data_IF_576457271492
#
_entry.id   IF_576457271492
#
_cell.length_a   1.000
_cell.length_b   1.000
_cell.length_c   1.000
_cell.angle_alpha   90.00
_cell.angle_beta   90.00
_cell.angle_gamma   90.00
#
_symmetry.space_group_name_H-M   'P 1'
#
loop_
_entity.id
_entity.type
_entity.pdbx_description
1 polymer ?
#
# COMPACT_ATOMS: atom_id res chain seq x y z
N UNK A 1 98.22 41.40 19.56
CA UNK A 1 98.54 40.76 18.29
C UNK A 1 96.93 40.13 18.05
N UNK A 2 96.36 40.40 16.42
CA UNK A 2 95.35 39.70 16.18
C UNK A 2 94.01 38.89 17.27
N UNK A 3 93.03 39.31 16.81
CA UNK A 3 91.98 39.97 15.89
C UNK A 3 91.57 38.11 15.00
N UNK A 4 89.93 37.89 15.93
CA UNK A 4 89.41 37.25 15.08
C UNK A 4 87.66 37.51 15.04
N UNK A 5 87.10 38.03 14.28
CA UNK A 5 85.73 38.17 13.89
C UNK A 5 84.94 37.13 14.65
N UNK A 6 83.76 38.05 14.81
CA UNK A 6 82.05 37.63 14.92
C UNK A 6 81.40 38.64 14.20
N UNK A 7 81.79 38.59 12.75
CA UNK A 7 81.09 39.20 11.47
C UNK A 7 79.71 38.19 11.61
N UNK A 8 78.58 38.96 12.24
CA UNK A 8 77.36 38.81 12.39
C UNK A 8 76.66 38.85 11.05
N UNK A 9 75.99 37.74 10.08
CA UNK A 9 75.78 37.92 8.69
C UNK A 9 74.76 38.40 8.31
N UNK A 10 73.95 39.66 8.20
CA UNK A 10 72.07 39.82 7.93
C UNK A 10 72.23 39.02 6.58
N UNK A 11 72.53 39.12 5.65
CA UNK A 11 72.26 37.82 5.06
C UNK A 11 71.67 36.47 5.31
N UNK A 12 72.20 36.29 6.37
CA UNK A 12 71.34 34.42 7.16
C UNK A 12 70.52 34.51 7.50
N UNK A 13 70.49 35.60 8.65
CA UNK A 13 69.10 35.83 9.19
C UNK A 13 68.17 36.48 8.00
N UNK A 14 67.94 37.42 7.10
CA UNK A 14 67.19 36.93 6.23
C UNK A 14 66.87 36.01 5.31
N UNK A 15 67.48 35.47 4.91
CA UNK A 15 67.50 33.68 4.30
C UNK A 15 66.57 33.13 5.37
N UNK A 16 66.42 32.83 7.13
CA UNK A 16 66.10 31.88 8.02
C UNK A 16 64.87 32.62 7.70
N UNK A 17 64.46 33.92 7.66
CA UNK A 17 62.99 34.52 8.15
C UNK A 17 62.38 34.32 6.62
N UNK A 18 62.93 33.99 5.90
CA UNK A 18 61.51 33.76 4.50
C UNK A 18 61.94 32.05 4.37
N UNK A 19 62.42 31.56 4.55
CA UNK A 19 62.19 30.13 4.74
C UNK A 19 61.50 29.89 5.70
N UNK A 20 61.63 30.51 7.16
CA UNK A 20 60.27 30.13 8.50
C UNK A 20 59.00 30.91 7.70
N UNK A 21 59.52 31.39 7.46
CA UNK A 21 57.51 32.33 6.39
C UNK A 21 57.09 31.33 5.94
N UNK A 22 57.91 31.09 4.97
CA UNK A 22 57.53 30.04 3.48
C UNK A 22 56.53 29.14 3.87
N UNK A 23 57.82 27.79 4.84
CA UNK A 23 57.30 27.18 5.66
C UNK A 23 55.82 27.06 6.34
N UNK A 24 55.93 28.04 7.50
CA UNK A 24 54.81 28.21 8.04
C UNK A 24 53.54 28.99 7.43
N UNK A 25 53.61 29.63 6.06
CA UNK A 25 52.52 29.92 5.12
C UNK A 25 51.85 28.19 4.26
N UNK A 26 53.19 27.23 3.89
CA UNK A 26 52.78 25.98 3.60
C UNK A 26 51.98 24.97 4.58
N UNK A 27 52.38 25.08 5.38
CA UNK A 27 51.34 24.54 7.33
C UNK A 27 50.15 24.75 7.20
N UNK A 28 50.14 26.50 6.83
CA UNK A 28 48.83 27.08 6.70
C UNK A 28 48.02 26.13 6.20
N UNK A 29 48.19 26.44 4.70
CA UNK A 29 47.77 26.17 3.52
C UNK A 29 47.08 24.18 3.69
N UNK A 30 48.20 23.89 3.91
CA UNK A 30 47.63 22.71 3.88
C UNK A 30 46.70 22.45 5.39
N UNK A 31 46.74 23.44 6.42
CA UNK A 31 45.99 22.77 7.32
C UNK A 31 44.60 23.24 7.17
N UNK A 32 44.45 24.24 5.96
CA UNK A 32 42.87 24.80 5.34
C UNK A 32 42.47 23.33 4.58
N UNK A 33 43.22 23.27 3.81
CA UNK A 33 42.83 21.94 2.58
C UNK A 33 42.73 20.95 3.24
N UNK A 34 43.23 20.12 4.65
CA UNK A 34 42.59 19.23 4.94
C UNK A 34 41.26 19.34 5.97
N UNK A 35 40.82 20.46 6.22
CA UNK A 35 39.97 21.23 7.07
C UNK A 35 38.43 20.96 5.53
N UNK A 36 39.08 21.67 5.19
CA UNK A 36 37.85 21.61 3.22
C UNK A 36 37.79 20.27 3.00
N UNK A 37 39.00 19.21 3.05
CA UNK A 37 38.69 18.12 2.27
C UNK A 37 37.97 16.90 3.60
N UNK A 38 37.99 17.43 5.08
CA UNK A 38 37.00 16.60 6.11
C UNK A 38 36.01 17.49 5.79
N UNK A 39 35.26 18.33 5.76
CA UNK A 39 33.97 18.87 5.38
C UNK A 39 33.44 18.21 4.44
N UNK A 40 34.14 18.34 3.03
CA UNK A 40 33.38 17.54 2.11
C UNK A 40 33.24 15.95 2.22
N UNK A 41 33.79 15.23 2.80
CA UNK A 41 33.86 13.87 2.85
C UNK A 41 32.50 13.74 4.38
N UNK A 42 32.31 14.38 5.41
CA UNK A 42 31.71 14.54 6.36
C UNK A 42 30.37 14.74 5.29
N UNK A 43 30.04 15.59 4.47
CA UNK A 43 29.11 16.08 3.91
C UNK A 43 28.83 14.93 2.64
N UNK A 44 29.40 14.10 2.23
CA UNK A 44 29.19 13.49 1.43
C UNK A 44 28.79 12.13 2.09
N UNK A 45 29.19 11.64 3.35
CA UNK A 45 28.84 10.89 4.30
C UNK A 45 27.25 11.44 4.23
N UNK A 46 27.00 12.37 4.72
CA UNK A 46 25.95 12.86 5.11
C UNK A 46 24.83 12.72 4.67
N UNK A 47 25.39 12.85 3.06
CA UNK A 47 24.00 13.08 1.45
C UNK A 47 24.11 11.64 1.28
N UNK A 48 25.17 10.53 1.24
CA UNK A 48 25.10 8.97 1.32
C UNK A 48 24.11 8.80 2.16
N UNK A 49 23.75 8.77 3.58
CA UNK A 49 23.13 8.51 4.73
C UNK A 49 21.45 8.67 4.70
N UNK A 50 21.17 10.12 3.76
CA UNK A 50 20.36 10.94 3.47
C UNK A 50 19.01 9.93 2.74
N UNK A 51 20.17 9.72 1.40
CA UNK A 51 20.31 8.65 0.52
C UNK A 51 19.59 7.22 0.73
N UNK A 52 20.34 6.72 1.31
CA UNK A 52 19.80 5.63 2.16
C UNK A 52 18.87 5.61 3.02
N UNK A 53 18.42 6.72 4.05
CA UNK A 53 17.18 6.91 4.58
C UNK A 53 16.26 7.22 4.09
N UNK A 54 16.64 7.73 3.04
CA UNK A 54 15.30 7.96 1.47
C UNK A 54 14.89 6.89 0.83
N UNK A 55 16.22 5.94 0.49
CA UNK A 55 16.09 4.40 0.63
C UNK A 55 15.33 4.07 1.17
N UNK A 56 15.31 3.65 2.13
CA UNK A 56 14.83 3.03 3.01
C UNK A 56 13.24 3.74 3.48
N UNK A 57 13.30 5.01 3.37
CA UNK A 57 12.19 5.64 3.52
C UNK A 57 10.88 5.33 1.75
N UNK A 58 11.24 5.05 0.60
CA UNK A 58 11.20 4.66 -0.28
C UNK A 58 10.48 3.32 -0.20
N UNK A 59 11.09 2.22 0.84
CA UNK A 59 11.08 0.79 0.78
C UNK A 59 10.08 1.10 1.72
N UNK A 60 9.88 1.61 2.74
CA UNK A 60 8.48 1.77 3.79
C UNK A 60 7.07 2.16 3.05
N UNK A 61 7.18 2.74 1.81
CA UNK A 61 6.17 3.23 0.71
C UNK A 61 5.27 2.48 0.90
N UNK A 62 5.03 1.00 0.96
CA UNK A 62 4.18 -0.11 0.77
C UNK A 62 3.57 -0.84 1.66
N UNK A 63 4.42 -1.20 2.89
CA UNK A 63 3.69 -2.20 3.86
C UNK A 63 4.33 -1.62 4.71
N UNK A 64 2.75 -1.00 5.70
CA UNK A 64 3.74 -0.28 7.03
C UNK A 64 4.04 -0.92 8.13
N UNK A 65 3.62 -2.15 8.17
CA UNK A 65 4.69 -3.20 9.00
C UNK A 65 3.72 -3.29 10.14
N UNK A 66 2.31 -2.76 10.45
CA UNK A 66 2.07 -3.80 11.65
C UNK A 66 2.19 -4.61 12.35
N UNK A 67 2.70 -3.90 13.86
CA UNK A 67 2.90 -5.63 14.63
C UNK A 67 2.11 -5.44 15.79
N UNK A 68 1.83 -6.51 15.93
CA UNK A 68 0.85 -6.77 17.24
C UNK A 68 1.67 -7.72 18.41
N UNK A 69 1.13 -7.60 19.45
CA UNK A 69 1.94 -7.90 20.61
C UNK A 69 1.02 -8.14 21.60
N UNK A 70 1.47 -8.99 22.34
CA UNK A 70 0.98 -8.74 24.47
C UNK A 70 1.94 -9.13 25.30
N UNK A 71 1.73 -7.96 26.06
CA UNK A 71 2.49 -8.03 27.28
C UNK A 71 2.01 -8.89 28.20
N UNK A 72 1.17 -7.74 29.21
CA UNK A 72 0.18 -7.82 29.75
C UNK A 72 -0.96 -6.79 29.69
N UNK A 73 -2.65 -7.60 30.10
CA UNK A 73 -3.58 -6.69 29.53
C UNK A 73 -3.89 -7.05 27.98
N UNK A 74 -4.26 -5.90 27.33
CA UNK A 74 -4.96 -6.08 25.73
C UNK A 74 -4.10 -6.42 24.79
N UNK A 75 -4.46 -6.63 23.70
CA UNK A 75 -3.62 -6.70 22.58
C UNK A 75 -3.18 -5.18 22.22
N UNK A 76 -1.48 -5.02 21.80
CA UNK A 76 -1.15 -3.96 21.67
C UNK A 76 -0.72 -3.60 19.91
N UNK A 77 -1.60 -2.75 19.87
CA UNK A 77 -0.61 -2.77 17.96
C UNK A 77 0.18 -1.60 17.74
N UNK A 78 0.91 -1.40 16.65
CA UNK A 78 2.15 -0.07 17.01
C UNK A 78 2.87 -0.62 15.36
N UNK A 79 3.41 0.31 14.58
CA UNK A 79 4.11 0.45 13.62
C UNK A 79 5.40 0.40 14.09
N UNK A 80 6.11 0.16 15.30
CA UNK A 80 7.33 -0.32 16.08
C UNK A 80 7.42 -0.40 17.25
N UNK A 81 8.14 -1.84 18.09
CA UNK A 81 7.67 -1.87 19.13
C UNK A 81 8.33 -1.07 19.75
N UNK A 82 7.41 -0.58 21.04
CA UNK A 82 8.18 0.13 22.01
C UNK A 82 9.08 -0.75 23.11
N UNK A 83 10.35 0.09 23.37
CA UNK A 83 10.95 -0.35 24.42
C UNK A 83 9.86 -0.03 25.89
N UNK A 84 9.23 0.34 26.29
CA UNK A 84 8.11 -0.20 27.44
C UNK A 84 6.98 -0.23 26.79
N UNK A 85 6.18 -1.14 27.52
CA UNK A 85 4.92 -1.56 28.04
C UNK A 85 4.11 -0.29 28.21
N UNK A 86 2.92 0.16 26.68
CA UNK A 86 1.93 1.45 27.25
C UNK A 86 1.10 0.60 28.29
N UNK A 87 0.53 -0.26 28.71
CA UNK A 87 -0.20 -0.46 29.56
C UNK A 87 0.41 -0.61 30.92
N UNK A 88 1.54 -1.42 31.57
CA UNK A 88 2.26 -1.00 32.71
C UNK A 88 3.13 -0.30 32.75
N UNK A 89 3.79 -0.16 31.36
CA UNK A 89 5.57 0.83 31.67
C UNK A 89 6.46 0.27 32.04
N UNK A 90 6.78 -1.22 31.71
CA UNK A 90 7.74 -2.49 32.33
C UNK A 90 8.77 -2.36 31.25
N UNK A 91 10.06 -2.65 30.77
CA UNK A 91 10.02 -2.88 29.67
C UNK A 91 10.54 -3.89 28.65
N UNK A 92 10.01 -3.88 27.39
CA UNK A 92 9.83 -4.95 26.64
C UNK A 92 10.99 -5.29 25.90
N UNK A 93 12.36 -5.30 26.18
CA UNK A 93 13.32 -5.84 25.73
C UNK A 93 13.93 -7.14 26.64
N UNK A 94 13.34 -7.38 28.12
CA UNK A 94 13.68 -8.10 29.24
C UNK A 94 11.99 -8.79 29.11
N UNK A 95 10.99 -8.32 28.85
CA UNK A 95 9.65 -8.73 29.73
C UNK A 95 9.12 -10.46 28.68
N UNK A 96 8.88 -11.06 29.45
CA UNK A 96 7.82 -12.36 28.79
C UNK A 96 7.05 -12.01 28.46
N UNK A 97 6.17 -11.69 27.31
CA UNK A 97 5.42 -11.52 26.43
C UNK A 97 4.27 -12.74 26.72
N UNK A 98 3.07 -12.36 26.85
CA UNK A 98 1.46 -13.29 26.64
C UNK A 98 1.59 -13.58 25.78
N UNK A 99 2.17 -13.02 24.11
CA UNK A 99 1.75 -12.79 22.96
C UNK A 99 3.03 -12.49 22.04
N UNK A 100 3.97 -13.11 21.75
CA UNK A 100 5.56 -12.38 20.80
C UNK A 100 5.11 -11.75 19.96
N UNK A 101 5.71 -10.84 19.94
CA UNK A 101 5.37 -9.70 18.60
C UNK A 101 5.35 -10.28 17.40
N UNK A 102 4.14 -10.16 16.49
CA UNK A 102 4.10 -10.80 15.30
C UNK A 102 3.94 -9.65 14.16
N UNK A 103 4.13 -9.77 12.64
CA UNK A 103 3.82 -8.64 12.12
C UNK A 103 1.98 -9.36 11.56
N UNK A 104 1.49 -7.98 11.10
CA UNK A 104 0.10 -8.28 10.41
C UNK A 104 0.11 -8.75 9.26
N UNK A 105 -0.73 -9.90 9.26
CA UNK A 105 -0.55 -9.97 7.32
C UNK A 105 -0.76 -8.73 6.86
N UNK A 106 -0.33 -8.43 5.69
CA UNK A 106 -0.46 -7.18 4.79
C UNK A 106 -1.48 -7.46 3.54
N UNK A 107 -2.25 -6.88 3.38
CA UNK A 107 -3.50 -8.00 2.80
C UNK A 107 -3.07 -7.46 0.45
N UNK A 108 -2.20 -6.26 0.78
CA UNK A 108 -2.35 -5.28 -0.63
C UNK A 108 -0.80 -6.13 -1.00
N UNK A 109 -0.91 -6.56 -2.51
CA UNK A 109 -0.04 -7.47 -3.37
C UNK A 109 0.00 -6.16 -4.31
N UNK A 110 1.28 -7.08 -5.29
CA UNK A 110 1.62 -5.70 -5.99
C UNK A 110 1.34 -7.17 -7.77
N UNK A 111 0.21 -6.42 -8.22
CA UNK A 111 -0.10 -7.35 -9.37
C UNK A 111 0.83 -8.09 -10.58
N UNK A 112 1.75 -7.57 -10.89
CA UNK A 112 3.00 -7.91 -11.57
C UNK A 112 3.10 -8.82 -11.28
N UNK A 113 3.63 -9.19 -10.00
CA UNK A 113 3.82 -10.62 -8.88
C UNK A 113 3.68 -11.66 -9.05
N UNK A 114 1.73 -11.81 -9.46
CA UNK A 114 1.24 -12.88 -9.35
C UNK A 114 0.67 -12.96 -10.85
N UNK A 115 0.82 -14.01 -11.22
CA UNK A 115 0.59 -14.74 -12.63
C UNK A 115 -0.64 -15.26 -12.80
N UNK A 116 -1.59 -15.06 -13.98
CA UNK A 116 -2.61 -15.63 -13.85
C UNK A 116 -3.87 -15.25 -12.88
N UNK A 117 -3.68 -14.06 -12.67
CA UNK A 117 -4.83 -13.24 -11.47
C UNK A 117 -5.51 -12.82 -11.54
N UNK A 118 -6.70 -13.08 -10.47
CA UNK A 118 -7.72 -11.79 -10.68
C UNK A 118 -7.83 -10.97 -9.57
N UNK A 119 -7.43 -9.55 -9.71
CA UNK A 119 -6.96 -8.43 -9.17
C UNK A 119 -8.01 -7.15 -9.05
N UNK A 120 -7.90 -6.76 -8.43
CA UNK A 120 -8.76 -5.72 -7.83
C UNK A 120 -8.43 -4.15 -6.99
N UNK A 121 -8.39 -3.12 -7.64
CA UNK A 121 -7.67 -1.68 -6.87
C UNK A 121 -9.20 -0.89 -6.26
N UNK A 122 -8.35 0.36 -5.52
CA UNK A 122 -9.52 1.56 -5.95
C UNK A 122 -9.22 2.35 -7.70
N UNK A 123 -10.47 2.61 -7.80
CA UNK A 123 -9.94 3.44 -9.08
C UNK A 123 -9.08 4.26 -9.01
N UNK A 124 -9.20 5.62 -7.96
CA UNK A 124 -8.44 6.64 -7.64
C UNK A 124 -7.78 6.36 -6.35
N UNK A 125 -6.12 6.89 -6.50
CA UNK A 125 -5.55 6.74 -4.74
C UNK A 125 -5.03 5.36 -4.62
N UNK A 126 -4.79 4.94 -3.16
CA UNK A 126 -4.51 3.85 -2.88
C UNK A 126 -5.24 3.48 -1.64
N UNK A 127 -5.83 2.04 -1.01
CA UNK A 127 -6.46 1.55 -0.31
C UNK A 127 -6.76 2.19 1.39
N UNK A 128 -4.78 2.43 1.94
CA UNK A 128 -4.39 3.03 2.91
C UNK A 128 -5.10 4.35 3.51
N UNK A 129 -4.93 5.38 2.53
CA UNK A 129 -4.81 6.71 2.67
C UNK A 129 -5.97 7.09 2.06
N UNK A 130 -6.11 6.71 0.73
CA UNK A 130 -7.33 7.55 -0.16
C UNK A 130 -9.22 6.72 -0.23
N UNK A 131 -8.64 5.11 0.20
CA UNK A 131 -9.79 4.51 -0.69
C UNK A 131 -11.20 4.72 0.82
N UNK A 132 -12.10 4.69 0.26
CA UNK A 132 -13.58 4.87 1.66
C UNK A 132 -14.37 4.23 0.54
N UNK A 133 -15.63 3.48 1.39
CA UNK A 133 -16.47 2.48 1.14
C UNK A 133 -17.59 3.05 0.00
N UNK A 134 -17.18 4.15 0.02
CA UNK A 134 -18.46 4.75 -1.58
C UNK A 134 -17.62 5.19 -2.71
N UNK A 135 -16.10 4.92 -2.43
CA UNK A 135 -15.32 4.98 -3.70
C UNK A 135 -15.67 3.60 -4.80
N UNK A 136 -15.45 4.30 -6.17
CA UNK A 136 -15.63 2.78 -7.02
C UNK A 136 -14.08 1.92 -7.28
N UNK A 137 -14.33 0.74 -7.31
CA UNK A 137 -13.18 -0.74 -7.56
C UNK A 137 -13.45 -0.67 -8.59
N UNK A 138 -11.67 -0.78 -9.36
CA UNK A 138 -11.49 -1.25 -10.79
C UNK A 138 -10.65 -2.56 -10.16
N UNK A 139 -10.99 -3.54 -11.31
CA UNK A 139 -10.81 -5.16 -11.46
C UNK A 139 -9.71 -5.27 -12.89
N UNK A 140 -9.40 -6.16 -12.32
CA UNK A 140 -8.14 -6.60 -14.09
C UNK A 140 -7.59 -7.87 -13.58
N UNK A 141 -7.27 -8.17 -14.44
CA UNK A 141 -6.23 -9.51 -14.22
C UNK A 141 -5.00 -9.48 -14.99
N UNK A 142 -4.28 -10.35 -14.82
CA UNK A 142 -2.82 -10.68 -15.06
C UNK A 142 -2.50 -12.05 -16.40
N UNK A 143 -1.59 -11.72 -16.57
CA UNK A 143 -1.09 -12.79 -17.58
C UNK A 143 -0.08 -13.61 -16.79
N UNK A 144 0.09 -14.62 -17.69
CA UNK A 144 1.38 -15.53 -17.07
C UNK A 144 2.55 -15.11 -16.64
N UNK A 145 3.12 -13.78 -17.28
CA UNK A 145 4.17 -13.19 -17.14
C UNK A 145 4.27 -12.40 -16.02
N UNK A 146 2.42 -12.02 -15.52
CA UNK A 146 2.06 -10.43 -14.78
C UNK A 146 2.16 -9.43 -15.39
N UNK A 147 1.54 -9.68 -17.05
CA UNK A 147 1.30 -8.33 -17.64
C UNK A 147 -0.17 -7.91 -17.03
N UNK A 148 -0.62 -7.06 -16.81
CA UNK A 148 -1.92 -6.39 -16.23
C UNK A 148 -2.95 -6.06 -17.91
N UNK A 149 -3.70 -6.70 -17.58
CA UNK A 149 -5.11 -6.84 -18.94
C UNK A 149 -5.73 -6.20 -18.06
N UNK A 150 -6.73 -4.74 -18.62
CA UNK A 150 -7.32 -4.44 -17.72
C UNK A 150 -9.08 -3.29 -18.93
N UNK A 151 -9.72 -3.09 -18.81
CA UNK A 151 -10.48 -2.53 -19.47
C UNK A 151 -11.34 -1.24 -18.89
N UNK A 152 -10.86 0.22 -18.92
CA UNK A 152 -11.53 1.34 -18.63
C UNK A 152 -12.50 2.01 -19.57
N UNK A 153 -12.21 3.76 -19.56
CA UNK A 153 -13.04 4.38 -20.05
C UNK A 153 -12.36 4.88 -21.64
N UNK A 154 -10.61 3.67 -21.55
CA UNK A 154 -9.67 4.52 -22.38
C UNK A 154 -10.07 2.86 -23.52
N UNK A 155 -10.82 2.39 -22.89
CA UNK A 155 -10.61 0.79 -23.72
C UNK A 155 -9.68 -0.47 -23.08
N UNK A 156 -9.08 -1.26 -24.04
CA UNK A 156 -8.63 -2.56 -23.93
C UNK A 156 -7.27 -2.05 -23.59
N UNK A 157 -6.48 -1.98 -21.98
CA UNK A 157 -5.06 -1.97 -22.13
C UNK A 157 -4.40 -2.95 -21.60
N UNK A 158 -3.08 -3.13 -21.88
CA UNK A 158 -1.63 -4.24 -21.57
C UNK A 158 -0.73 -3.37 -21.21
N UNK A 159 -0.34 -3.72 -19.96
CA UNK A 159 0.72 -2.78 -19.14
C UNK A 159 1.16 -3.19 -17.63
N UNK A 160 2.48 -2.85 -17.64
CA UNK A 160 2.66 -2.93 -15.86
C UNK A 160 2.95 -1.83 -15.45
N UNK A 161 2.14 -1.61 -15.15
CA UNK A 161 2.02 -0.11 -14.58
C UNK A 161 2.08 0.01 -13.05
N UNK A 162 2.10 0.78 -12.31
CA UNK A 162 2.55 1.01 -10.78
C UNK A 162 1.74 1.59 -10.26
N UNK A 163 0.60 1.58 -10.76
CA UNK A 163 -0.84 2.19 -10.31
C UNK A 163 -2.01 0.51 -9.92
N UNK A 164 -0.71 -0.74 -10.15
CA UNK A 164 -1.31 -1.78 -9.47
C UNK A 164 -0.64 -2.32 -8.75
N UNK A 165 0.28 -1.76 -7.77
CA UNK A 165 1.52 -2.06 -6.70
C UNK A 165 0.65 -2.17 -5.24
N UNK A 166 -1.06 -1.28 -4.99
CA UNK A 166 -1.73 -1.64 -3.83
C UNK A 166 -2.48 -2.43 -4.62
N UNK A 167 -3.25 -3.89 -4.73
CA UNK A 167 -3.89 -4.46 -5.14
C UNK A 167 -4.46 -5.80 -3.97
N UNK A 168 -5.60 -5.99 -4.10
CA UNK A 168 -6.02 -7.33 -3.60
C UNK A 168 -6.44 -8.38 -4.67
N UNK A 169 -5.71 -9.46 -4.31
CA UNK A 169 -5.57 -10.73 -4.54
C UNK A 169 -7.05 -11.10 -5.04
N UNK A 170 -7.77 -11.44 -5.36
CA UNK A 170 -9.57 -12.41 -5.48
C UNK A 170 -9.16 -13.72 -5.76
N UNK A 171 -8.35 -14.40 -6.65
CA UNK A 171 -8.17 -15.04 -7.05
C UNK A 171 -6.73 -15.53 -8.05
N UNK A 172 -6.34 -16.88 -7.97
CA UNK A 172 -5.01 -17.35 -8.80
C UNK A 172 -5.27 -18.59 -9.01
N UNK A 173 -5.10 -18.95 -10.32
CA UNK A 173 -5.17 -20.37 -11.30
C UNK A 173 -3.50 -20.91 -10.98
N UNK A 174 -3.24 -22.25 -10.99
CA UNK A 174 -2.60 -23.28 -11.43
C UNK A 174 -1.38 -22.97 -12.33
N UNK A 175 -0.48 -23.31 -11.92
CA UNK A 175 0.52 -23.42 -13.21
C UNK A 175 0.37 -24.34 -13.81
N UNK A 176 -0.39 -25.47 -14.12
CA UNK A 176 -1.30 -26.15 -15.48
C UNK A 176 -1.80 -25.08 -16.58
N UNK A 177 -2.72 -24.44 -15.61
CA UNK A 177 -3.64 -23.45 -16.27
C UNK A 177 -3.26 -22.21 -17.23
N UNK A 178 -1.74 -22.02 -16.99
CA UNK A 178 -1.19 -20.62 -17.36
C UNK A 178 -1.70 -20.39 -19.12
N UNK A 179 -1.15 -21.51 -19.86
CA UNK A 179 -1.35 -21.42 -20.90
C UNK A 179 -2.85 -21.18 -21.67
N UNK A 180 -3.71 -22.14 -20.78
CA UNK A 180 -5.13 -21.83 -21.27
C UNK A 180 -5.00 -20.48 -20.84
N UNK A 181 -4.97 -19.89 -20.14
CA UNK A 181 -5.31 -18.63 -19.45
C UNK A 181 -4.87 -17.74 -20.14
N UNK A 182 -4.02 -18.08 -20.53
CA UNK A 182 -2.69 -16.72 -21.66
C UNK A 182 -4.14 -16.77 -22.93
N UNK A 183 -4.01 -18.19 -23.70
CA UNK A 183 -4.78 -17.95 -24.95
C UNK A 183 -6.09 -17.39 -24.90
N UNK A 184 -6.93 -18.25 -23.77
CA UNK A 184 -8.36 -17.50 -23.74
C UNK A 184 -8.30 -15.84 -23.62
N UNK A 185 -7.41 -15.96 -22.63
CA UNK A 185 -7.31 -13.94 -22.59
C UNK A 185 -6.93 -13.23 -24.00
N UNK A 186 -6.23 -13.92 -24.70
CA UNK A 186 -6.26 -13.31 -25.83
C UNK A 186 -7.38 -13.45 -26.78
N UNK A 187 -7.70 -14.55 -26.86
CA UNK A 187 -9.28 -14.70 -27.68
C UNK A 187 -10.52 -13.49 -27.26
N UNK A 188 -10.35 -13.32 -25.93
CA UNK A 188 -11.07 -12.27 -25.87
C UNK A 188 -10.91 -10.99 -25.55
N UNK A 189 -9.75 -10.59 -25.64
CA UNK A 189 -8.74 -9.27 -26.24
C UNK A 189 -8.99 -8.81 -27.22
N UNK A 190 -9.23 -9.97 -28.24
CA UNK A 190 -9.49 -9.37 -30.01
C UNK A 190 -10.68 -9.61 -29.87
N UNK A 191 -11.48 -9.52 -29.56
CA UNK A 191 -13.28 -8.88 -29.76
C UNK A 191 -13.52 -7.44 -29.67
N UNK A 192 -13.62 -7.28 -30.83
CA UNK A 192 -14.06 -5.97 -31.39
C UNK A 192 -15.07 -5.11 -30.49
N UNK A 193 -15.71 -5.95 -29.25
CA UNK A 193 -16.45 -5.07 -28.25
C UNK A 193 -15.76 -4.41 -27.02
N UNK A 194 -14.26 -4.94 -27.11
CA UNK A 194 -13.65 -4.57 -26.02
C UNK A 194 -12.71 -3.16 -26.73
N UNK A 195 -13.67 -1.95 -26.91
CA UNK A 195 -13.47 -0.80 -27.85
C UNK A 195 -13.55 0.43 -26.22
N UNK A 196 -12.93 1.64 -26.39
CA UNK A 196 -12.97 2.52 -25.61
C UNK A 196 -14.60 3.12 -25.75
N UNK A 197 -14.76 3.06 -27.31
CA UNK A 197 -16.49 3.82 -27.62
C UNK A 197 -17.63 2.85 -27.42
N UNK A 198 -17.23 1.59 -26.70
CA UNK A 198 -18.00 0.61 -26.18
C UNK A 198 -18.49 0.87 -25.08
N UNK A 199 -17.43 1.12 -24.25
CA UNK A 199 -17.05 1.16 -22.78
C UNK A 199 -18.25 2.08 -22.15
N UNK A 200 -19.69 1.13 -20.88
CA UNK A 200 -20.64 2.00 -20.54
C UNK A 200 -20.50 1.38 -18.74
N UNK A 201 -20.66 2.71 -18.10
CA UNK A 201 -20.12 2.70 -16.47
C UNK A 201 -20.98 1.05 -15.95
N UNK A 202 -22.45 1.44 -16.57
CA UNK A 202 -23.78 -0.05 -15.97
C UNK A 202 -23.27 -0.91 -16.61
N UNK A 203 -23.46 -1.11 -18.00
CA UNK A 203 -23.46 -2.39 -18.69
C UNK A 203 -21.87 -3.08 -19.20
N UNK A 204 -21.33 -2.02 -19.79
CA UNK A 204 -19.87 -3.29 -20.22
C UNK A 204 -18.46 -2.13 -19.87
N UNK A 205 -18.37 -2.41 -18.98
CA UNK A 205 -17.03 -2.12 -17.83
C UNK A 205 -16.15 -3.46 -17.66
N UNK A 206 -15.35 -2.52 -16.85
CA UNK A 206 -13.94 -3.42 -16.33
C UNK A 206 -14.24 -5.18 -15.58
N UNK A 207 -15.72 -4.70 -14.94
CA UNK A 207 -16.43 -6.62 -14.21
C UNK A 207 -16.78 -7.06 -15.31
N UNK A 208 -17.75 -6.52 -16.62
CA UNK A 208 -18.26 -7.52 -17.24
C UNK A 208 -16.96 -7.77 -18.17
N UNK A 209 -15.83 -7.21 -18.40
CA UNK A 209 -14.95 -7.53 -19.04
C UNK A 209 -14.07 -9.39 -18.55
N UNK A 210 -13.78 -8.99 -17.08
CA UNK A 210 -13.19 -9.92 -15.99
C UNK A 210 -14.29 -10.95 -16.51
N UNK A 211 -15.48 -10.58 -15.67
CA UNK A 211 -16.89 -11.77 -15.99
C UNK A 211 -16.45 -12.69 -17.13
N UNK A 212 -16.56 -12.02 -18.37
CA UNK A 212 -16.75 -12.80 -19.85
C UNK A 212 -15.43 -13.61 -20.26
N UNK A 213 -14.27 -13.19 -19.52
CA UNK A 213 -13.00 -13.94 -19.82
C UNK A 213 -12.99 -15.09 -18.91
N UNK A 214 -13.55 -14.81 -17.68
CA UNK A 214 -13.46 -15.88 -16.58
C UNK A 214 -14.36 -16.70 -17.14
N UNK A 215 -16.19 -16.77 -17.26
CA UNK A 215 -16.66 -17.38 -18.29
C UNK A 215 -16.54 -18.03 -19.59
N UNK A 216 -15.83 -17.42 -20.26
CA UNK A 216 -14.99 -18.44 -21.46
C UNK A 216 -14.11 -19.08 -21.04
N UNK A 217 -13.21 -19.34 -19.75
CA UNK A 217 -11.86 -20.09 -19.12
C UNK A 217 -12.40 -21.23 -18.68
N UNK A 218 -14.05 -21.33 -18.44
CA UNK A 218 -14.17 -22.89 -17.96
C UNK A 218 -13.18 -23.26 -16.25
N UNK A 219 -12.23 -22.30 -15.53
CA UNK A 219 -11.92 -22.98 -14.20
C UNK A 219 -12.88 -22.80 -13.34
N UNK A 220 -13.46 -24.06 -13.01
CA UNK A 220 -13.88 -24.78 -11.59
C UNK A 220 -14.99 -23.02 -11.11
N UNK A 221 -14.64 -23.47 -9.80
CA UNK A 221 -15.62 -22.30 -9.15
C UNK A 221 -15.42 -20.95 -9.18
N UNK A 222 -14.46 -20.57 -9.77
CA UNK A 222 -13.89 -19.31 -10.01
C UNK A 222 -14.81 -18.47 -11.67
N UNK A 223 -15.23 -19.46 -12.70
CA UNK A 223 -16.13 -19.30 -13.53
C UNK A 223 -17.37 -19.56 -13.50
N UNK A 224 -17.46 -20.86 -12.37
CA UNK A 224 -18.81 -20.81 -12.18
C UNK A 224 -19.64 -19.62 -11.55
N UNK A 225 -18.96 -19.05 -10.67
CA UNK A 225 -19.48 -17.43 -9.60
C UNK A 225 -19.31 -17.07 -10.74
N UNK A 226 -18.73 -16.70 -11.96
CA UNK A 226 -18.44 -15.27 -12.97
C UNK A 226 -19.68 -15.27 -13.74
N UNK A 227 -20.34 -16.49 -13.68
CA UNK A 227 -21.79 -16.16 -14.42
C UNK A 227 -22.71 -15.38 -13.72
N UNK A 228 -22.90 -15.24 -12.63
CA UNK A 228 -23.47 -14.24 -12.02
C UNK A 228 -22.74 -13.04 -11.08
N UNK A 229 -23.00 -12.05 -11.31
CA UNK A 229 -22.40 -10.55 -11.20
C UNK A 229 -22.57 -10.27 -9.36
N UNK A 230 -23.59 -11.16 -8.88
CA UNK A 230 -24.36 -10.90 -7.17
C UNK A 230 -23.04 -12.16 -7.25
N UNK A 231 -23.29 -13.01 -7.35
CA UNK A 231 -22.63 -14.44 -6.95
C UNK A 231 -20.89 -14.46 -6.65
N UNK A 232 -20.31 -14.01 -7.96
CA UNK A 232 -18.62 -13.45 -7.98
C UNK A 232 -18.07 -12.57 -6.90
N UNK A 233 -19.11 -11.55 -6.94
CA UNK A 233 -19.23 -9.79 -5.93
C UNK A 233 -18.83 -10.79 -4.22
N UNK A 234 -20.32 -11.72 -4.11
CA UNK A 234 -20.26 -12.46 -2.46
C UNK A 234 -19.22 -13.90 -2.37
N UNK A 235 -18.80 -14.00 -3.42
CA UNK A 235 -17.80 -15.41 -2.73
C UNK A 235 -16.11 -14.81 -3.21
N UNK A 236 -15.73 -13.93 -4.08
CA UNK A 236 -14.23 -13.58 -4.40
C UNK A 236 -14.29 -11.65 -4.32
N UNK A 237 -15.42 -11.31 -4.43
CA UNK A 237 -14.84 -9.81 -4.09
C UNK A 237 -15.35 -9.45 -2.48
N UNK A 238 -16.38 -9.58 -1.59
CA UNK A 238 -16.55 -9.33 -0.32
C UNK A 238 -15.55 -10.06 0.58
N UNK A 239 -14.73 -11.13 0.92
CA UNK A 239 -14.09 -11.53 1.67
C UNK A 239 -13.01 -11.01 1.72
N UNK A 240 -12.15 -10.53 0.19
CA UNK A 240 -10.82 -9.65 0.09
C UNK A 240 -11.38 -7.98 0.87
N UNK A 241 -12.31 -7.94 0.66
CA UNK A 241 -12.46 -5.99 0.83
C UNK A 241 -12.50 -6.24 2.75
N UNK A 242 -13.36 -7.05 2.51
CA UNK A 242 -13.66 -6.84 4.53
C UNK A 242 -12.60 -7.13 5.02
N UNK A 243 -11.35 -8.32 4.85
CA UNK A 243 -10.19 -8.85 5.30
C UNK A 243 -9.15 -7.39 5.45
N UNK A 244 -9.36 -6.57 4.13
CA UNK A 244 -8.93 -5.40 3.62
C UNK A 244 -9.38 -4.13 4.86
N UNK A 245 -10.80 -4.16 4.80
CA UNK A 245 -11.18 -2.98 5.45
C UNK A 245 -10.58 -3.01 6.90
N UNK A 246 -10.69 -4.29 7.84
CA UNK A 246 -9.69 -4.45 8.92
C UNK A 246 -8.21 -3.98 9.50
N UNK A 247 -7.57 -4.26 8.23
CA UNK A 247 -6.37 -3.54 8.16
C UNK A 247 -6.18 -2.01 7.94
N UNK A 248 -7.09 -1.59 6.91
CA UNK A 248 -7.10 -0.11 6.66
C UNK A 248 -7.53 0.78 8.06
N UNK A 249 -8.12 -0.02 8.30
CA UNK A 249 -9.06 0.62 9.59
C UNK A 249 -8.00 1.15 10.87
N UNK A 250 -7.27 -0.24 11.15
CA UNK A 250 -6.41 -0.54 11.95
C UNK A 250 -4.92 0.74 11.31
N UNK A 251 -4.71 0.74 10.34
CA UNK A 251 -3.97 1.48 10.26
C UNK A 251 -3.94 3.02 10.05
N UNK A 252 -4.95 3.34 9.66
CA UNK A 252 -5.75 4.95 10.03
C UNK A 252 -5.75 4.84 11.26
N UNK A 253 -6.11 4.49 12.19
CA UNK A 253 -5.97 4.70 13.52
C UNK A 253 -5.27 4.81 14.51
N UNK A 254 -3.64 3.95 14.39
CA UNK A 254 -2.18 3.90 14.32
C UNK A 254 -1.83 5.37 14.12
N UNK A 255 -1.95 6.02 12.52
CA UNK A 255 -1.11 7.02 11.97
C UNK A 255 -1.80 7.75 12.64
N UNK A 256 -3.34 8.04 12.88
CA UNK A 256 -4.08 8.95 13.76
C UNK A 256 -3.05 9.29 14.72
N UNK A 257 -3.21 8.39 15.81
CA UNK A 257 -2.57 8.70 16.80
C UNK A 257 -0.75 9.02 17.16
N UNK A 258 -0.08 8.42 16.17
CA UNK A 258 1.09 9.34 15.88
C UNK A 258 0.79 10.53 15.35
N UNK A 259 0.70 11.09 14.82
CA UNK A 259 0.12 12.46 14.26
C UNK A 259 -0.09 13.39 15.58
N UNK A 260 -1.23 12.83 16.53
CA UNK A 260 -1.32 14.17 17.56
C UNK A 260 0.00 13.67 18.71
N UNK A 261 0.73 12.40 18.64
CA UNK A 261 2.04 12.73 19.50
C UNK A 261 2.70 13.85 18.94
N UNK A 262 2.99 13.48 17.73
CA UNK A 262 4.20 14.75 17.13
C UNK A 262 3.74 16.05 17.28
N UNK A 263 2.13 16.66 17.41
CA UNK A 263 1.98 17.54 17.34
C UNK A 263 2.15 18.32 18.98
N UNK A 264 1.54 17.17 19.57
CA UNK A 264 2.34 17.65 21.09
C UNK A 264 3.50 17.61 21.45
N UNK A 265 4.40 17.21 20.46
CA UNK A 265 6.21 16.95 21.00
C UNK A 265 6.96 18.61 20.34
N UNK A 266 6.15 19.02 19.54
CA UNK A 266 6.71 20.35 18.72
C UNK A 266 6.28 21.60 19.69
N UNK A 267 6.00 21.75 20.72
CA UNK A 267 5.33 22.94 20.95
C UNK A 267 6.41 23.34 22.71
N UNK A 268 7.10 22.21 22.80
CA UNK A 268 8.24 22.96 23.97
C UNK A 268 9.54 23.55 23.47
N UNK A 269 8.44 24.98 23.38
CA UNK A 269 9.64 26.19 23.97
C UNK A 269 8.48 27.43 24.56
N UNK A 270 8.77 27.07 26.14
CA UNK A 270 7.97 28.42 27.51
C UNK A 270 7.33 27.95 27.83
N UNK A 271 7.61 28.02 28.83
CA UNK A 271 7.05 28.77 29.77
C UNK A 271 5.61 28.40 31.21
N UNK A 272 6.11 27.52 32.03
CA UNK A 272 5.36 27.44 33.57
C UNK A 272 4.27 26.71 33.91
N UNK A 273 3.88 26.23 34.59
CA UNK A 273 3.02 26.40 35.90
C UNK A 273 1.77 25.36 36.13
N UNK A 274 2.35 23.89 37.26
CA UNK A 274 1.43 23.34 38.09
C UNK A 274 0.43 22.26 37.30
N UNK A 275 0.56 21.54 37.88
CA UNK A 275 -0.59 20.16 38.30
C UNK A 275 -1.91 20.15 37.89
N UNK A 276 -2.10 19.12 37.53
CA UNK A 276 -2.98 18.00 37.84
C UNK A 276 -2.45 16.62 37.03
N UNK A 277 -2.13 16.07 38.68
CA UNK A 277 -1.81 14.55 37.92
C UNK A 277 -3.51 13.54 38.22
N UNK A 278 -3.40 12.72 36.97
CA UNK A 278 -4.92 12.16 36.02
C UNK A 278 -4.12 11.06 35.30
N UNK A 279 -3.81 9.97 35.46
CA UNK A 279 -3.96 8.76 34.41
C UNK A 279 -3.95 7.54 35.28
N UNK A 280 -4.80 6.50 34.62
CA UNK A 280 -5.36 6.27 33.78
C UNK A 280 -6.83 5.67 33.91
N UNK A 281 -8.00 6.54 33.21
CA UNK A 281 -9.17 5.47 32.91
C UNK A 281 -9.38 5.28 31.64
N UNK A 282 -8.56 5.47 30.69
CA UNK A 282 -8.97 5.33 29.28
C UNK A 282 -8.42 3.60 28.65
N UNK A 283 -8.27 3.03 28.98
CA UNK A 283 -7.97 1.51 28.55
C UNK A 283 -9.30 0.29 28.62
N UNK A 284 -10.15 0.48 28.95
CA UNK A 284 -11.09 0.45 29.16
C UNK A 284 -12.33 0.45 27.94
N UNK A 285 -12.29 1.82 28.13
CA UNK A 285 -12.73 2.68 26.78
C UNK A 285 -12.47 2.52 25.47
N UNK A 286 -10.89 2.03 25.38
CA UNK A 286 -10.47 1.46 24.22
C UNK A 286 -11.16 0.31 23.81
N UNK A 287 -11.07 -0.59 24.76
CA UNK A 287 -11.53 -2.16 24.73
C UNK A 287 -13.36 -2.22 24.28
N UNK A 288 -14.32 -1.28 25.14
CA UNK A 288 -15.58 -1.02 24.22
C UNK A 288 -15.83 -0.81 23.44
N UNK A 289 -14.71 0.60 22.77
CA UNK A 289 -14.96 1.31 21.12
C UNK A 289 -14.20 0.63 20.50
N UNK A 290 -13.57 -0.76 20.53
CA UNK A 290 -13.14 -1.81 19.47
C UNK A 290 -14.28 -2.47 19.52
N UNK A 291 -14.74 -2.75 20.18
CA UNK A 291 -15.67 -3.71 20.07
C UNK A 291 -17.36 -2.86 19.37
N UNK A 292 -17.45 -1.87 19.52
CA UNK A 292 -18.45 -0.68 19.25
C UNK A 292 -18.27 -0.80 18.05
N UNK A 293 -16.61 -0.50 17.21
CA UNK A 293 -16.31 -0.17 16.16
C UNK A 293 -16.04 -1.25 15.19
N UNK A 294 -16.25 -2.46 15.63
CA UNK A 294 -16.63 -3.64 14.95
C UNK A 294 -17.40 -4.07 14.35
N UNK A 295 -18.98 -3.93 15.36
CA UNK A 295 -19.99 -3.75 15.36
C UNK A 295 -20.49 -3.01 14.05
N UNK A 296 -19.98 -1.62 13.93
CA UNK A 296 -20.26 -0.72 13.14
C UNK A 296 -19.90 -0.90 12.09
N UNK A 297 -18.77 -0.96 11.71
CA UNK A 297 -17.81 -1.93 10.94
C UNK A 297 -18.61 -3.01 10.11
N UNK A 298 -19.52 -3.97 11.14
CA UNK A 298 -20.16 -4.89 10.19
C UNK A 298 -21.21 -5.08 10.20
N UNK A 299 -21.92 -3.73 10.82
CA UNK A 299 -23.19 -2.95 10.41
C UNK A 299 -22.70 -1.77 9.10
N UNK A 300 -21.86 -1.00 8.82
CA UNK A 300 -21.76 -0.74 7.73
C UNK A 300 -21.61 -1.69 6.87
N UNK A 301 -20.65 -2.85 6.88
CA UNK A 301 -20.23 -3.71 5.73
C UNK A 301 -21.49 -4.79 5.62
N UNK A 302 -22.78 -4.61 6.68
CA UNK A 302 -23.61 -5.56 5.74
C UNK A 302 -24.48 -4.63 5.59
N UNK A 303 -24.73 -3.08 5.59
CA UNK A 303 -25.41 -1.89 4.53
C UNK A 303 -24.53 -2.12 3.23
N UNK A 304 -23.09 -2.38 3.60
CA UNK A 304 -22.99 -2.33 2.08
C UNK A 304 -22.99 -3.47 0.60
N UNK A 305 -22.82 -4.47 2.07
CA UNK A 305 -23.22 -5.58 1.23
C UNK A 305 -24.80 -5.72 0.60
N UNK A 306 -25.62 -5.47 1.58
CA UNK A 306 -27.06 -5.42 0.92
C UNK A 306 -27.37 -4.09 0.03
N UNK A 307 -26.42 -3.24 0.00
CA UNK A 307 -26.41 -2.11 -1.06
C UNK A 307 -25.97 -2.39 -2.40
N UNK A 308 -25.13 -3.34 -2.58
CA UNK A 308 -24.21 -4.02 -3.75
C UNK A 308 -25.03 -5.10 -4.29
N UNK A 309 -26.22 -5.86 -2.78
CA UNK A 309 -26.54 -6.92 -3.05
C UNK A 309 -28.01 -6.26 -3.73
N UNK A 310 -28.60 -5.25 -3.36
CA UNK A 310 -30.30 -4.20 -3.96
C UNK A 310 -29.80 -3.86 -5.45
N UNK A 311 -28.62 -3.21 -5.81
CA UNK A 311 -28.19 -2.82 -6.97
C UNK A 311 -28.27 -4.08 -7.94
N UNK A 312 -27.68 -4.85 -7.60
CA UNK A 312 -27.73 -6.57 -8.22
C UNK A 312 -28.85 -7.17 -8.19
N UNK A 313 -30.28 -7.35 -7.73
CA UNK A 313 -31.34 -7.52 -7.49
C UNK A 313 -31.89 -6.77 -8.16
N UNK A 314 -31.99 -5.45 -8.41
CA UNK A 314 -32.05 -4.65 -9.19
C UNK A 314 -32.08 -4.63 -10.54
N UNK A 315 -30.76 -5.42 -10.67
CA UNK A 315 -29.99 -5.77 -12.21
C UNK A 315 -30.06 -6.72 -12.43
N UNK A 316 -31.07 -8.01 -11.57
CA UNK A 316 -31.65 -9.02 -12.15
C UNK A 316 -33.04 -9.13 -12.35
N UNK A 317 -33.74 -8.35 -11.87
CA UNK A 317 -35.21 -7.99 -11.88
C UNK A 317 -35.28 -7.82 -13.75
N UNK A 318 -34.44 -6.95 -13.78
CA UNK A 318 -34.21 -6.16 -15.27
C UNK A 318 -33.75 -7.00 -16.35
N UNK A 319 -33.05 -8.13 -15.80
CA UNK A 319 -32.63 -8.92 -16.95
C UNK A 319 -33.88 -10.07 -16.91
N UNK A 320 -34.62 -10.55 -15.93
CA UNK A 320 -35.71 -11.11 -16.01
C UNK A 320 -36.76 -10.68 -17.12
N UNK A 321 -36.97 -9.10 -16.72
CA UNK A 321 -37.87 -8.67 -17.88
C UNK A 321 -37.29 -8.68 -19.36
N UNK A 322 -35.88 -8.61 -19.51
CA UNK A 322 -35.86 -8.78 -20.91
C UNK A 322 -35.55 -10.10 -21.50
N UNK A 323 -35.14 -11.13 -20.55
CA UNK A 323 -35.84 -12.67 -21.02
C UNK A 323 -36.99 -12.91 -21.30
N UNK A 324 -38.10 -12.52 -20.37
CA UNK A 324 -39.53 -12.17 -20.92
C UNK A 324 -40.01 -11.46 -21.97
N UNK A 325 -39.26 -10.43 -22.43
CA UNK A 325 -39.48 -9.90 -23.56
C UNK A 325 -39.28 -10.69 -24.95
N UNK A 326 -37.74 -10.68 -24.61
CA UNK A 326 -37.55 -11.78 -25.71
C UNK A 326 -37.85 -13.22 -25.85
N UNK A 327 -38.64 -13.13 -25.01
CA UNK A 327 -39.66 -14.98 -25.30
C UNK A 327 -40.65 -14.49 -25.84
N UNK A 328 -41.23 -13.53 -25.18
CA UNK A 328 -42.53 -13.11 -26.09
C UNK A 328 -41.99 -12.26 -27.43
N UNK A 329 -41.31 -12.11 -28.03
CA UNK A 329 -40.98 -11.75 -29.10
C UNK A 329 -40.46 -12.74 -30.02
N UNK A 330 -40.21 -13.60 -29.48
CA UNK A 330 -39.78 -15.25 -30.04
C UNK A 330 -40.96 -16.16 -30.33
N UNK A 331 -41.96 -15.87 -29.64
CA UNK A 331 -43.43 -16.10 -29.66
C UNK A 331 -44.45 -15.67 -30.42
N UNK A 332 -44.19 -14.49 -30.61
CA UNK A 332 -44.86 -13.40 -32.03
C UNK A 332 -44.06 -13.59 -33.22
N UNK A 333 -42.47 -14.20 -33.24
CA UNK A 333 -42.15 -14.42 -34.36
C UNK A 333 -42.42 -15.79 -35.01
N UNK A 334 -43.17 -16.87 -34.22
CA UNK A 334 -43.85 -17.93 -34.69
C UNK A 334 -42.72 -19.08 -35.06
N UNK A 335 -41.92 -18.98 -33.82
CA UNK A 335 -40.44 -19.92 -33.69
C UNK A 335 -41.01 -21.00 -32.56
N UNK A 336 -41.75 -21.91 -33.05
CA UNK A 336 -42.10 -23.45 -32.40
C UNK A 336 -40.85 -24.03 -32.36
N UNK A 337 -39.92 -24.38 -31.03
CA UNK A 337 -38.89 -24.96 -30.81
C UNK A 337 -39.72 -26.61 -31.16
N UNK A 338 -38.43 -27.48 -32.20
CA UNK A 338 -39.25 -28.56 -32.55
C UNK A 338 -39.17 -29.64 -31.38
N UNK A 339 -40.11 -30.06 -30.66
CA UNK A 339 -40.07 -31.42 -29.70
C UNK A 339 -38.72 -32.01 -29.97
N UNK A 340 -37.37 -32.40 -29.25
CA UNK A 340 -37.44 -33.55 -28.77
C UNK A 340 -36.21 -33.76 -27.34
#
# INVERSE_FOLDING_TARGET
MRSNVRQSHPVLARYIDVIITTLCHKQILLGHKKKTEKKRQDADLEVSKRKSDKKISKLAKMDPGIVCFQHCGPKVFCFLLPQTCPVCGEDLGAANFSLLPFRVPYPFIRASQYPCAVVIKPTTGDFLNDYYNSMDLHIGVTTSTGTIVEFDKQGLRKHRSNHWNQCLLLDQVTLPWREHWDTTLWQVCKQKCWSAKTYSEDNHNCYSFVLTFLVTLMYRNLSEAARNRTMFCEKFIVPRTTAAGKYISLYRKLKDMVDVKDDMTNNDTESYGAANAADPKNVQELTQYVQSLLQTIQDKFQNMSDQILTRIDEMGTRIDDLEKNIGDLMTQAGVEAPDK
#
